data_IF_784097738034
#
_entry.id   IF_784097738034
#
_cell.length_a   1.000
_cell.length_b   1.000
_cell.length_c   1.000
_cell.angle_alpha   90.00
_cell.angle_beta   90.00
_cell.angle_gamma   90.00
#
_symmetry.space_group_name_H-M   'P 1'
#
loop_
_entity.id
_entity.type
_entity.pdbx_description
1 polymer ?
#
# COMPACT_ATOMS: atom_id res chain seq x y z
N UNK A 1 40.38 -3.45 -25.39
CA UNK A 1 39.73 -4.01 -23.80
C UNK A 1 38.18 -3.57 -23.60
N UNK A 2 36.95 -4.21 -23.73
CA UNK A 2 36.33 -3.94 -23.08
C UNK A 2 36.07 -3.21 -21.79
N UNK A 3 35.41 -2.34 -21.22
CA UNK A 3 35.63 -1.88 -19.87
C UNK A 3 34.83 -2.54 -18.93
N UNK A 4 34.94 -2.97 -17.79
CA UNK A 4 34.49 -3.65 -16.64
C UNK A 4 32.76 -3.22 -16.55
N UNK A 5 31.95 -3.86 -16.79
CA UNK A 5 30.57 -3.54 -15.82
C UNK A 5 30.50 -2.90 -14.74
N UNK A 6 30.25 -1.48 -14.89
CA UNK A 6 29.63 -0.54 -14.28
C UNK A 6 28.92 -1.07 -12.85
N UNK A 7 29.60 -1.18 -11.51
CA UNK A 7 28.65 -1.52 -10.39
C UNK A 7 27.26 -1.16 -10.48
N UNK A 8 26.29 -1.54 -10.52
CA UNK A 8 24.87 -0.67 -9.98
C UNK A 8 24.86 0.44 -9.18
N UNK A 9 24.48 1.78 -9.39
CA UNK A 9 24.83 2.30 -8.44
C UNK A 9 24.03 2.54 -7.30
N UNK A 10 24.54 2.15 -6.42
CA UNK A 10 23.09 2.55 -5.15
C UNK A 10 22.12 2.85 -5.29
N UNK A 11 20.70 2.29 -5.40
CA UNK A 11 19.67 2.99 -5.41
C UNK A 11 19.56 4.38 -4.20
N UNK A 12 18.97 5.48 -4.76
CA UNK A 12 18.54 5.99 -3.79
C UNK A 12 17.97 5.58 -2.48
N UNK A 13 18.13 6.07 -1.26
CA UNK A 13 16.59 5.55 -0.26
C UNK A 13 15.20 5.73 -0.17
N UNK A 14 14.24 5.03 -0.30
CA UNK A 14 12.89 5.32 -0.32
C UNK A 14 12.63 6.79 0.09
N UNK A 15 11.71 7.13 -0.57
CA UNK A 15 10.97 8.68 -0.21
C UNK A 15 10.18 8.59 0.78
N UNK A 16 10.75 9.91 2.02
CA UNK A 16 9.45 9.71 2.71
C UNK A 16 8.01 10.76 2.17
N UNK A 17 7.26 10.29 2.71
CA UNK A 17 5.71 10.94 2.16
C UNK A 17 4.86 11.41 3.97
N UNK A 18 4.61 13.01 3.96
CA UNK A 18 4.38 13.51 4.48
C UNK A 18 2.74 14.28 4.42
N UNK A 19 1.94 14.02 5.23
CA UNK A 19 0.56 14.42 5.24
C UNK A 19 0.69 15.64 6.36
N UNK A 20 0.70 16.84 6.00
CA UNK A 20 0.79 17.96 6.92
C UNK A 20 -1.15 18.81 7.33
N UNK A 21 -1.47 18.46 8.35
CA UNK A 21 -2.56 19.09 8.26
C UNK A 21 -3.97 18.80 7.49
N UNK A 22 -3.41 17.60 6.57
CA UNK A 22 -4.88 16.92 6.02
C UNK A 22 -6.06 17.17 6.36
N UNK A 23 -7.46 18.17 5.89
CA UNK A 23 -8.56 18.51 5.79
C UNK A 23 -9.19 17.83 4.54
N UNK A 24 -10.12 16.97 4.68
CA UNK A 24 -10.90 16.46 3.69
C UNK A 24 -12.51 16.51 3.49
N UNK A 25 -13.11 16.84 2.57
CA UNK A 25 -14.24 17.35 2.61
C UNK A 25 -15.10 16.10 1.27
N UNK A 26 -16.26 15.14 1.40
CA UNK A 26 -16.99 14.61 0.64
C UNK A 26 -18.18 14.76 0.70
N UNK A 27 -18.66 15.21 -1.08
CA UNK A 27 -19.81 15.63 -0.71
C UNK A 27 -20.68 16.55 0.65
N UNK A 28 -20.00 17.58 0.55
CA UNK A 28 -20.14 18.33 1.58
C UNK A 28 -19.86 18.25 3.07
N UNK A 29 -19.39 16.72 3.49
CA UNK A 29 -19.44 16.22 4.69
C UNK A 29 -17.67 16.38 4.82
N UNK A 30 -17.22 16.49 6.38
CA UNK A 30 -16.00 16.03 6.38
C UNK A 30 -15.98 14.80 6.76
N UNK A 31 -14.84 14.11 6.34
CA UNK A 31 -14.09 13.12 6.69
C UNK A 31 -13.01 13.09 6.76
N UNK A 32 -12.08 13.85 6.93
CA UNK A 32 -10.17 13.64 7.24
C UNK A 32 -10.20 14.86 7.76
N UNK A 33 -9.83 15.21 9.12
CA UNK A 33 -9.78 16.31 10.21
C UNK A 33 -8.18 16.68 10.81
N UNK A 34 -7.65 17.71 10.03
CA UNK A 34 -6.40 17.96 10.67
C UNK A 34 -5.31 16.74 10.54
N UNK A 35 -5.56 15.66 10.09
CA UNK A 35 -4.73 14.51 9.87
C UNK A 35 -2.62 15.12 9.59
N UNK A 36 -2.14 14.82 10.93
CA UNK A 36 -1.26 14.99 10.42
C UNK A 36 0.15 13.27 10.46
N UNK A 37 0.81 12.71 9.45
CA UNK A 37 1.04 11.77 9.37
C UNK A 37 2.92 11.84 8.55
N UNK A 38 3.49 11.30 9.16
CA UNK A 38 5.00 11.32 9.11
C UNK A 38 5.74 9.81 8.41
N UNK A 39 5.50 9.59 6.95
CA UNK A 39 5.63 7.78 6.98
C UNK A 39 7.29 7.82 6.16
N UNK A 40 7.68 6.74 6.72
CA UNK A 40 9.24 6.91 6.66
C UNK A 40 8.99 5.57 5.37
N UNK A 41 10.23 4.91 5.40
CA UNK A 41 10.86 3.79 4.01
C UNK A 41 10.51 2.73 5.38
N UNK A 42 9.64 1.69 4.74
CA UNK A 42 9.21 0.29 5.35
C UNK A 42 7.62 0.82 4.83
N UNK A 43 6.97 -0.50 5.80
CA UNK A 43 5.83 -1.09 5.72
C UNK A 43 4.47 -0.50 6.98
N UNK A 44 4.08 0.58 6.58
CA UNK A 44 2.79 0.89 7.46
C UNK A 44 1.74 0.06 7.08
N UNK A 45 0.92 0.06 8.15
CA UNK A 45 -0.41 -0.65 8.33
C UNK A 45 -1.34 0.35 8.55
N UNK A 46 -2.83 0.71 8.06
CA UNK A 46 -3.83 1.80 8.50
C UNK A 46 -4.50 0.75 8.59
N UNK A 47 -5.09 1.19 10.05
CA UNK A 47 -6.02 0.73 10.49
C UNK A 47 -7.11 1.75 11.06
N UNK A 48 -8.23 0.67 11.17
CA UNK A 48 -9.90 1.63 11.82
C UNK A 48 -10.92 1.25 11.64
N UNK A 49 -11.94 1.25 12.01
CA UNK A 49 -13.23 1.08 12.16
C UNK A 49 -13.86 1.15 10.30
N UNK A 50 -14.75 0.94 10.10
CA UNK A 50 -15.44 1.28 9.01
C UNK A 50 -15.69 2.83 8.84
N UNK A 51 -15.57 3.69 8.12
CA UNK A 51 -16.27 4.62 7.88
C UNK A 51 -14.84 5.43 8.65
N UNK A 52 -13.97 5.41 8.80
CA UNK A 52 -12.76 5.75 9.64
C UNK A 52 -12.10 7.27 9.03
N UNK A 53 -12.55 6.88 7.49
CA UNK A 53 -11.60 7.64 6.69
C UNK A 53 -10.29 6.97 5.77
N UNK A 54 -10.56 5.81 6.39
CA UNK A 54 -8.72 5.46 5.57
C UNK A 54 -8.75 5.15 4.29
N UNK A 55 -9.70 5.28 3.48
CA UNK A 55 -9.37 5.02 1.82
C UNK A 55 -9.20 6.38 1.38
N UNK A 56 -10.15 7.51 1.99
CA UNK A 56 -10.13 9.02 1.91
C UNK A 56 -8.48 9.65 1.89
N UNK A 57 -7.76 9.08 3.31
CA UNK A 57 -7.11 9.66 3.33
C UNK A 57 -5.82 9.38 2.71
N UNK A 58 -5.57 7.33 2.12
CA UNK A 58 -4.83 7.02 1.53
C UNK A 58 -5.02 7.51 0.13
N UNK A 59 -6.25 7.98 -0.50
CA UNK A 59 -6.80 8.80 -1.85
C UNK A 59 -5.82 10.30 -1.81
N UNK A 60 -6.11 10.99 -0.82
CA UNK A 60 -5.06 12.12 -0.49
C UNK A 60 -3.64 12.06 -0.65
N UNK A 61 -3.24 11.00 0.30
CA UNK A 61 -2.04 11.15 -0.04
C UNK A 61 -1.34 10.36 -1.47
N UNK A 62 -2.18 10.07 -2.62
CA UNK A 62 -1.82 9.54 -3.75
C UNK A 62 -2.16 10.80 -4.64
N UNK A 63 -2.95 11.56 -4.08
CA UNK A 63 -3.19 12.93 -4.55
C UNK A 63 -4.00 13.18 -5.44
N UNK A 64 -5.44 12.35 -5.30
CA UNK A 64 -6.46 12.06 -6.13
C UNK A 64 -7.68 12.43 -5.50
N UNK A 65 -7.85 13.22 -4.71
CA UNK A 65 -8.07 14.11 -3.61
C UNK A 65 -8.02 15.88 -3.81
N UNK A 66 -8.83 16.21 -3.99
CA UNK A 66 -8.58 18.01 -3.53
C UNK A 66 -8.72 18.19 -2.04
N UNK A 67 -7.81 19.04 -1.59
CA UNK A 67 -7.41 19.07 -0.06
C UNK A 67 -8.60 20.12 0.32
N UNK A 68 -8.73 20.28 1.34
CA UNK A 68 -9.59 21.85 2.19
C UNK A 68 -8.54 22.16 2.76
N UNK A 69 -8.11 21.94 3.42
CA UNK A 69 -6.45 22.68 3.54
C UNK A 69 -5.42 21.95 4.02
N UNK A 70 -4.06 22.16 4.22
CA UNK A 70 -2.49 21.21 4.69
C UNK A 70 -2.20 20.54 3.13
N UNK A 71 -1.34 19.92 3.19
CA UNK A 71 -0.98 19.49 1.73
C UNK A 71 -0.08 18.30 2.07
N UNK A 72 0.53 17.39 1.14
CA UNK A 72 1.15 16.41 0.70
C UNK A 72 2.57 16.40 0.35
N UNK A 73 3.43 15.76 0.85
CA UNK A 73 5.04 16.60 0.83
C UNK A 73 5.39 14.92 0.15
N UNK A 74 6.75 15.21 -0.63
CA UNK A 74 7.61 13.62 -1.01
C UNK A 74 8.83 14.43 -0.78
N UNK A 75 9.70 13.99 0.22
CA UNK A 75 10.64 14.66 0.32
C UNK A 75 11.25 15.96 1.18
N UNK A 76 9.89 16.30 1.35
CA UNK A 76 9.91 18.25 1.46
C UNK A 76 9.43 18.97 0.23
N UNK A 77 9.16 18.28 -0.99
CA UNK A 77 8.08 18.50 -2.05
C UNK A 77 6.84 18.65 -2.22
N UNK A 78 6.12 19.59 -2.11
CA UNK A 78 4.45 19.69 -2.17
C UNK A 78 3.88 18.55 -3.61
N UNK A 79 3.49 17.14 -3.44
CA UNK A 79 3.12 16.07 -4.45
C UNK A 79 2.24 16.92 -5.37
N UNK A 80 1.36 17.95 -5.23
CA UNK A 80 0.73 18.64 -6.15
C UNK A 80 1.52 19.99 -7.16
N UNK A 81 2.46 20.01 -6.81
CA UNK A 81 3.70 20.43 -7.56
C UNK A 81 4.66 20.09 -8.75
N UNK A 82 4.53 18.54 -8.36
CA UNK A 82 5.05 17.30 -9.06
C UNK A 82 4.21 17.46 -10.57
N UNK A 83 4.98 17.46 -11.91
CA UNK A 83 4.18 17.07 -12.92
C UNK A 83 3.48 15.61 -13.12
N UNK A 84 2.31 15.74 -13.84
CA UNK A 84 1.59 14.64 -14.03
C UNK A 84 2.28 12.77 -13.79
N UNK A 85 3.14 13.09 -14.93
CA UNK A 85 4.20 11.77 -15.21
C UNK A 85 5.06 11.54 -13.85
N UNK A 86 5.69 12.65 -13.58
CA UNK A 86 6.74 12.49 -12.43
C UNK A 86 5.86 11.67 -10.93
N UNK A 87 4.50 12.78 -10.80
CA UNK A 87 4.09 11.96 -9.47
C UNK A 87 3.62 10.20 -9.60
N UNK A 88 3.09 10.16 -11.23
CA UNK A 88 2.69 8.51 -11.10
C UNK A 88 3.97 7.13 -11.26
N UNK A 89 5.27 8.20 -11.60
CA UNK A 89 6.25 7.21 -11.57
C UNK A 89 6.75 7.55 -9.90
N UNK A 90 6.55 8.22 -8.75
CA UNK A 90 6.46 8.72 -7.60
C UNK A 90 5.61 7.78 -6.90
N UNK A 91 4.61 7.64 -7.19
CA UNK A 91 3.45 7.23 -6.29
C UNK A 91 2.63 6.26 -6.79
N UNK A 92 2.53 4.97 -6.82
CA UNK A 92 1.70 3.60 -7.09
C UNK A 92 0.63 3.82 -6.28
N UNK A 93 -0.65 3.61 -7.27
CA UNK A 93 -2.22 3.31 -6.50
C UNK A 93 -2.83 1.99 -6.55
N UNK A 94 -3.39 1.50 -5.98
CA UNK A 94 -3.88 -0.02 -5.54
C UNK A 94 -5.65 0.71 -5.40
N UNK A 95 -6.69 0.65 -5.47
CA UNK A 95 -7.76 0.56 -5.52
C UNK A 95 -8.67 -0.62 -4.62
N UNK A 96 -8.94 -0.03 -3.43
CA UNK A 96 -10.34 -1.57 -3.08
C UNK A 96 -10.91 -2.32 -4.09
N UNK A 97 -11.25 -1.37 -4.89
CA UNK A 97 -12.31 -2.19 -6.11
C UNK A 97 -11.65 -1.81 -7.52
N UNK A 98 -11.42 -2.66 -8.18
CA UNK A 98 -10.85 -2.10 -10.07
C UNK A 98 -12.06 -2.47 -10.40
N UNK A 99 -12.82 -1.58 -11.32
CA UNK A 99 -13.83 -2.13 -12.40
C UNK A 99 -13.71 -2.47 -13.69
N UNK A 100 -12.26 -2.51 -13.89
CA UNK A 100 -11.84 -2.31 -14.98
C UNK A 100 -12.25 -4.08 -15.46
N UNK A 101 -13.18 -4.66 -15.80
CA UNK A 101 -13.50 -5.54 -16.63
C UNK A 101 -13.58 -5.37 -17.74
N UNK A 102 -12.68 -5.12 -18.11
CA UNK A 102 -12.14 -5.42 -19.86
C UNK A 102 -11.97 -6.24 -20.48
N UNK A 103 -11.42 -6.63 -21.81
CA UNK A 103 -11.50 -7.90 -22.10
C UNK A 103 -9.98 -8.09 -22.37
N UNK A 104 -8.91 -7.20 -21.36
CA UNK A 104 -7.39 -7.33 -21.57
C UNK A 104 -7.24 -8.43 -20.75
N UNK A 105 -5.83 -8.70 -21.43
CA UNK A 105 -5.38 -9.96 -21.11
C UNK A 105 -4.33 -9.44 -19.23
N UNK A 106 -3.91 -10.33 -18.53
CA UNK A 106 -3.14 -10.14 -17.48
C UNK A 106 -2.17 -9.58 -17.67
N UNK A 107 -1.03 -9.84 -18.70
CA UNK A 107 0.19 -8.96 -19.51
C UNK A 107 -0.48 -7.76 -19.57
N UNK A 108 -1.53 -7.50 -20.63
CA UNK A 108 -1.85 -5.84 -21.28
C UNK A 108 -1.97 -5.49 -20.04
N UNK A 109 -2.87 -5.60 -18.79
CA UNK A 109 -3.60 -4.90 -17.49
C UNK A 109 -2.02 -4.54 -16.89
N UNK A 110 -0.90 -5.45 -16.52
CA UNK A 110 0.07 -5.35 -15.83
C UNK A 110 1.14 -3.95 -16.94
N UNK A 111 1.00 -3.87 -18.03
CA UNK A 111 1.90 -3.14 -18.97
C UNK A 111 0.95 -2.28 -18.92
N UNK A 112 -0.43 -1.35 -18.54
CA UNK A 112 -0.39 -0.29 -18.04
C UNK A 112 0.03 0.48 -16.75
N UNK A 113 0.69 -0.16 -15.75
CA UNK A 113 1.46 -0.17 -15.01
C UNK A 113 3.02 0.88 -15.84
N UNK A 114 2.76 0.88 -16.90
CA UNK A 114 4.47 1.37 -17.87
C UNK A 114 4.03 2.83 -18.36
N UNK A 115 2.49 3.30 -18.02
CA UNK A 115 1.81 4.15 -19.28
C UNK A 115 2.80 5.93 -19.06
N UNK A 116 3.10 5.74 -17.21
CA UNK A 116 4.13 7.09 -16.83
C UNK A 116 5.31 7.05 -17.79
N UNK A 117 5.61 6.33 -17.66
CA UNK A 117 7.07 6.36 -18.74
C UNK A 117 7.42 5.92 -20.34
N UNK A 118 6.08 5.49 -21.18
CA UNK A 118 5.81 5.60 -22.49
C UNK A 118 4.87 6.24 -22.80
N UNK A 119 4.31 6.98 -22.01
CA UNK A 119 3.09 7.66 -22.22
C UNK A 119 1.89 6.97 -23.43
N UNK A 120 0.85 7.16 -23.90
CA UNK A 120 -0.13 6.26 -24.98
C UNK A 120 0.97 6.17 -26.11
N UNK A 121 1.67 6.42 -26.84
CA UNK A 121 2.37 6.25 -28.13
C UNK A 121 3.65 6.19 -28.49
N UNK A 122 4.17 6.27 -26.70
CA UNK A 122 5.88 5.98 -26.87
C UNK A 122 6.32 4.73 -26.98
N UNK A 123 7.52 4.67 -27.32
CA UNK A 123 8.23 3.10 -27.57
C UNK A 123 8.05 2.26 -26.43
N UNK A 124 8.09 1.21 -26.23
CA UNK A 124 8.44 -0.07 -25.33
C UNK A 124 9.98 -0.27 -25.68
N UNK A 125 10.35 -0.12 -24.36
CA UNK A 125 11.27 -0.40 -24.33
C UNK A 125 11.96 -2.02 -23.47
N UNK A 126 13.40 -2.65 -23.43
CA UNK A 126 14.07 -3.71 -22.68
C UNK A 126 13.81 -3.76 -21.12
N UNK A 127 13.35 -2.39 -20.61
CA UNK A 127 12.92 -1.94 -19.14
C UNK A 127 11.63 -2.10 -18.88
N UNK A 128 10.72 -1.77 -19.50
CA UNK A 128 9.40 -2.00 -19.10
C UNK A 128 8.95 -3.27 -19.61
N UNK A 129 9.57 -4.08 -20.51
CA UNK A 129 9.51 -5.67 -20.55
C UNK A 129 9.99 -6.21 -19.10
N UNK A 130 11.24 -6.12 -18.51
CA UNK A 130 11.67 -6.44 -17.27
C UNK A 130 11.10 -6.15 -16.03
N UNK A 131 10.76 -5.08 -16.49
CA UNK A 131 9.72 -4.28 -14.91
C UNK A 131 8.43 -4.91 -14.87
N UNK A 132 7.52 -5.53 -16.10
CA UNK A 132 6.27 -6.20 -15.97
C UNK A 132 6.53 -7.98 -15.74
N UNK A 133 7.68 -8.19 -16.21
CA UNK A 133 7.84 -9.72 -15.68
C UNK A 133 8.42 -9.84 -14.34
N UNK A 134 8.91 -9.12 -13.81
CA UNK A 134 9.24 -8.58 -12.23
C UNK A 134 8.20 -8.59 -11.44
N UNK A 135 7.24 -7.82 -11.83
CA UNK A 135 5.85 -7.70 -11.31
C UNK A 135 5.22 -8.77 -11.73
N UNK A 136 4.55 -9.52 -12.44
CA UNK A 136 3.95 -11.17 -12.50
C UNK A 136 4.74 -11.91 -12.14
N UNK A 137 5.96 -11.78 -11.92
CA UNK A 137 6.83 -12.65 -10.95
C UNK A 137 6.59 -12.99 -9.15
N UNK A 138 6.82 -11.50 -8.92
CA UNK A 138 6.54 -11.17 -7.62
C UNK A 138 5.26 -11.04 -7.11
N UNK A 139 4.18 -11.34 -7.97
CA UNK A 139 2.61 -11.58 -7.23
C UNK A 139 2.18 -13.05 -7.66
N UNK A 140 2.87 -13.81 -8.22
CA UNK A 140 2.83 -15.07 -9.01
C UNK A 140 1.52 -15.22 -9.90
N UNK A 141 1.98 -14.49 -10.93
CA UNK A 141 0.80 -14.20 -12.06
C UNK A 141 1.46 -14.68 -13.16
N UNK A 142 2.68 -15.24 -12.95
CA UNK A 142 3.49 -15.36 -14.56
C UNK A 142 2.51 -16.77 -15.26
N UNK A 143 1.77 -17.55 -14.71
CA UNK A 143 1.75 -18.95 -15.31
C UNK A 143 0.14 -18.40 -16.42
N UNK A 144 -0.46 -17.31 -15.71
CA UNK A 144 -1.27 -16.52 -16.27
C UNK A 144 -1.61 -15.27 -16.97
N UNK A 145 -0.40 -14.86 -17.48
CA UNK A 145 -0.31 -13.92 -17.95
C UNK A 145 -1.07 -13.44 -19.68
N UNK A 146 -1.41 -14.95 -20.47
CA UNK A 146 -2.17 -14.61 -21.37
C UNK A 146 -3.86 -14.49 -21.57
N UNK A 147 -4.37 -15.00 -19.71
CA UNK A 147 -5.68 -15.26 -19.55
C UNK A 147 -6.18 -13.61 -19.54
N UNK A 148 -6.96 -13.93 -19.80
CA UNK A 148 -8.32 -12.55 -20.12
C UNK A 148 -8.70 -12.42 -18.52
N UNK A 149 -8.60 -11.07 -18.41
CA UNK A 149 -8.80 -10.17 -16.79
C UNK A 149 -10.46 -11.66 -16.29
N UNK A 150 -11.20 -10.82 -16.96
CA UNK A 150 -13.09 -11.77 -16.60
C UNK A 150 -12.62 -13.24 -16.85
N UNK A 151 -12.16 -13.77 -16.66
CA UNK A 151 -11.67 -15.52 -16.37
C UNK A 151 -11.11 -15.56 -15.05
N UNK A 152 -10.72 -14.86 -14.45
CA UNK A 152 -10.20 -14.65 -13.14
C UNK A 152 -10.54 -14.57 -12.05
N UNK A 153 -10.73 -15.36 -11.10
CA UNK A 153 -10.91 -14.91 -9.67
C UNK A 153 -10.75 -14.10 -8.95
N UNK A 154 -11.49 -13.19 -8.20
CA UNK A 154 -12.14 -12.05 -7.14
C UNK A 154 -9.99 -12.05 -6.97
N UNK A 155 -9.50 -12.92 -5.98
CA UNK A 155 -8.43 -13.02 -5.47
C UNK A 155 -6.98 -13.00 -6.40
N UNK A 156 -7.46 -13.71 -7.99
CA UNK A 156 -6.40 -13.43 -9.04
C UNK A 156 -6.65 -12.26 -9.47
N UNK A 157 -7.71 -12.03 -9.52
CA UNK A 157 -7.83 -10.22 -10.15
C UNK A 157 -6.70 -9.23 -9.27
N UNK A 158 -6.92 -9.35 -7.69
CA UNK A 158 -6.41 -8.73 -7.05
C UNK A 158 -4.77 -8.47 -7.19
N UNK A 159 -3.91 -9.73 -6.89
CA UNK A 159 -2.52 -10.07 -7.70
C UNK A 159 -2.58 -9.07 -9.03
N UNK A 160 -3.01 -9.24 -9.64
CA UNK A 160 -3.04 -8.70 -11.12
C UNK A 160 -2.76 -7.22 -11.05
N UNK A 161 -3.89 -6.88 -10.61
CA UNK A 161 -3.95 -4.82 -9.97
C UNK A 161 -2.90 -4.83 -9.06
N UNK A 162 -2.14 -5.63 -7.94
CA UNK A 162 -0.72 -5.33 -7.15
C UNK A 162 0.65 -5.70 -8.64
N UNK A 163 0.76 -6.52 -9.32
CA UNK A 163 1.23 -6.57 -10.18
C UNK A 163 1.30 -5.29 -11.37
N UNK A 164 -0.11 -4.68 -11.68
CA UNK A 164 0.17 -3.48 -12.59
C UNK A 164 0.78 -2.40 -11.56
N UNK A 165 -0.08 -2.30 -10.08
CA UNK A 165 1.09 -0.90 -9.77
C UNK A 165 2.74 -1.24 -9.07
N UNK A 166 2.90 -2.46 -8.85
CA UNK A 166 4.28 -2.38 -8.84
C UNK A 166 5.01 -2.46 -10.32
N UNK A 167 4.31 -2.57 -11.45
CA UNK A 167 5.20 -2.52 -12.69
C UNK A 167 5.27 -1.03 -12.80
N UNK A 168 4.71 -0.18 -12.08
CA UNK A 168 4.99 1.13 -12.39
C UNK A 168 6.71 1.59 -11.85
N UNK A 169 7.08 0.78 -11.03
CA UNK A 169 8.22 0.62 -10.57
C UNK A 169 8.09 2.01 -9.32
N UNK A 170 7.49 2.54 -9.06
CA UNK A 170 7.52 3.78 -8.00
C UNK A 170 8.09 3.75 -6.63
N UNK A 171 8.47 4.34 -5.90
CA UNK A 171 9.33 3.96 -4.48
C UNK A 171 8.43 4.05 -3.20
N UNK A 172 6.81 4.65 -3.90
CA UNK A 172 5.93 4.79 -2.64
C UNK A 172 4.38 3.99 -3.39
N UNK A 173 4.15 2.97 -2.55
CA UNK A 173 3.01 1.95 -2.73
C UNK A 173 1.78 2.35 -2.09
N UNK A 174 0.91 2.76 -2.51
CA UNK A 174 -0.51 3.08 -1.71
C UNK A 174 -1.27 2.18 -1.96
N UNK A 175 -1.77 1.40 -0.99
CA UNK A 175 -2.37 0.05 -1.39
C UNK A 175 -3.60 -0.14 -0.55
N UNK A 176 -4.97 -0.09 -1.08
CA UNK A 176 -6.38 0.21 -0.41
C UNK A 176 -6.56 -1.22 -0.12
N UNK A 177 -6.50 -1.76 0.68
CA UNK A 177 -7.18 -3.13 1.07
C UNK A 177 -6.44 -4.97 -0.06
N UNK A 178 -5.55 -4.60 -0.32
CA UNK A 178 -4.77 -5.16 -1.20
C UNK A 178 -4.67 -6.69 -0.76
N UNK A 179 -5.18 -7.05 0.04
CA UNK A 179 -5.37 -8.61 0.27
C UNK A 179 -6.79 -8.94 0.56
N UNK A 180 -8.29 -8.22 -0.22
CA UNK A 180 -9.40 -8.23 -0.37
C UNK A 180 -9.41 -9.33 -0.98
N UNK A 181 -10.57 -10.81 -0.36
CA UNK A 181 -11.05 -11.59 -1.19
C UNK A 181 -9.63 -12.92 -1.81
N UNK A 182 -8.73 -12.66 -1.11
CA UNK A 182 -7.92 -13.84 -0.74
C UNK A 182 -8.04 -14.44 0.37
N UNK A 183 -7.93 -16.26 0.41
CA UNK A 183 -7.61 -17.27 1.52
C UNK A 183 -6.30 -16.81 2.54
N UNK A 184 -6.37 -16.69 3.26
CA UNK A 184 -5.26 -16.67 4.48
C UNK A 184 -3.79 -16.91 3.79
N UNK A 185 -3.55 -17.86 3.28
CA UNK A 185 -2.25 -18.59 2.66
C UNK A 185 -1.53 -17.48 1.62
N UNK A 186 -2.20 -16.79 0.86
CA UNK A 186 -2.18 -15.99 0.08
C UNK A 186 -2.21 -14.22 0.25
N UNK A 187 -3.11 -14.07 1.70
CA UNK A 187 -2.69 -12.57 2.41
C UNK A 187 -1.48 -12.88 2.94
N UNK A 188 -0.90 -14.06 3.66
CA UNK A 188 0.13 -13.80 4.42
C UNK A 188 1.50 -14.39 3.14
N UNK A 189 1.34 -14.60 2.30
CA UNK A 189 2.47 -14.39 0.73
C UNK A 189 2.81 -12.89 0.90
N UNK A 190 1.66 -12.32 0.42
CA UNK A 190 1.34 -10.60 -0.08
C UNK A 190 2.13 -10.25 1.45
N UNK A 191 1.85 -10.19 2.48
CA UNK A 191 2.07 -9.55 3.92
C UNK A 191 3.86 -9.84 3.80
N UNK A 192 4.58 -10.96 3.22
CA UNK A 192 5.86 -11.59 3.29
C UNK A 192 7.03 -10.38 2.08
N UNK A 193 5.64 -10.36 1.03
CA UNK A 193 6.31 -9.52 -0.16
C UNK A 193 6.60 -8.14 0.32
N UNK A 194 5.21 -7.32 1.36
CA UNK A 194 5.27 -6.04 1.46
C UNK A 194 6.55 -6.12 2.90
N UNK A 195 7.11 -6.83 3.27
CA UNK A 195 8.14 -6.99 4.02
C UNK A 195 9.50 -6.46 3.01
N UNK A 196 9.49 -7.90 2.17
CA UNK A 196 10.88 -7.68 1.26
C UNK A 196 10.84 -6.44 0.53
N UNK A 197 9.90 -5.66 0.34
CA UNK A 197 9.64 -4.41 -0.71
C UNK A 197 9.96 -3.10 0.41
N UNK A 198 9.55 -3.46 1.62
CA UNK A 198 10.19 -2.89 2.71
C UNK A 198 11.03 -2.04 2.80
N UNK A 199 12.51 -2.89 2.42
CA UNK A 199 13.77 -2.53 2.38
C UNK A 199 14.16 -1.06 1.03
N UNK A 200 13.16 -1.33 0.10
CA UNK A 200 13.36 -0.25 -0.92
C UNK A 200 12.28 0.54 -1.37
N UNK A 201 10.92 0.49 -0.46
CA UNK A 201 9.59 1.60 -0.57
C UNK A 201 9.44 2.23 0.58
N UNK A 202 8.63 3.43 -0.02
CA UNK A 202 7.51 3.34 1.32
C UNK A 202 6.03 2.96 0.81
N UNK A 203 5.63 1.98 1.96
CA UNK A 203 4.22 1.20 1.88
C UNK A 203 3.86 1.34 2.87
N UNK A 204 2.47 1.70 2.21
CA UNK A 204 0.97 2.07 3.34
C UNK A 204 -0.08 0.87 2.38
N UNK A 205 -0.19 0.31 3.50
CA UNK A 205 -1.52 -0.64 3.11
C UNK A 205 -2.82 -0.20 3.89
N UNK A 206 -4.17 0.13 3.87
CA UNK A 206 -5.07 0.16 4.30
C UNK A 206 -5.45 -1.73 4.52
N UNK A 207 -5.94 -2.34 5.79
CA UNK A 207 -6.19 -3.44 6.41
C UNK A 207 -7.09 -3.55 7.63
N UNK A 208 -8.31 -4.58 7.27
CA UNK A 208 -8.77 -4.74 8.05
C UNK A 208 -8.71 -5.98 9.09
N UNK A 209 -7.85 -6.32 8.86
CA UNK A 209 -6.97 -7.92 9.57
C UNK A 209 -5.82 -6.93 10.68
N UNK A 210 -6.34 -7.07 11.95
CA UNK A 210 -5.37 -6.26 12.65
C UNK A 210 -4.34 -7.19 12.82
N UNK A 211 -4.47 -8.81 12.54
CA UNK A 211 -2.86 -9.90 12.82
C UNK A 211 -2.09 -9.01 11.57
N UNK A 212 -2.93 -9.47 10.48
CA UNK A 212 -1.51 -9.21 8.87
C UNK A 212 -1.17 -7.35 9.82
N UNK A 213 -2.14 -5.90 9.63
CA UNK A 213 -1.39 -5.71 9.96
C UNK A 213 0.10 -5.56 11.14
N UNK A 214 -0.63 -5.79 12.15
CA UNK A 214 0.63 -6.33 13.04
C UNK A 214 1.66 -6.69 12.61
N UNK A 215 1.78 -7.25 11.34
CA UNK A 215 3.19 -7.69 11.00
C UNK A 215 4.20 -6.61 10.17
N UNK A 216 3.30 -5.76 10.01
CA UNK A 216 3.61 -4.27 8.97
C UNK A 216 5.33 -3.69 10.65
N UNK A 217 5.64 -2.94 9.62
CA UNK A 217 6.96 -2.25 10.55
C UNK A 217 6.43 -1.33 11.46
N UNK A 218 5.05 -0.79 11.13
CA UNK A 218 4.19 0.67 11.99
C UNK A 218 2.85 0.05 11.25
N UNK A 219 1.89 0.80 12.47
CA UNK A 219 0.47 0.57 12.18
C UNK A 219 -0.01 2.07 12.82
N UNK A 220 -0.79 2.58 11.64
CA UNK A 220 -1.42 4.30 11.88
C UNK A 220 -2.58 3.86 12.09
N UNK A 221 -3.62 4.22 13.18
CA UNK A 221 -4.27 3.93 13.96
C UNK A 221 -5.64 5.01 13.18
N UNK A 222 -6.49 4.99 12.72
CA UNK A 222 -7.75 5.97 12.40
C UNK A 222 -8.68 5.72 12.89
N UNK A 223 -9.81 6.84 13.11
CA UNK A 223 -11.30 7.00 13.91
C UNK A 223 -11.54 8.16 13.97
N UNK A 224 -12.71 8.00 13.34
CA UNK A 224 -13.56 9.76 12.67
C UNK A 224 -13.05 10.21 12.65
N UNK A 225 -12.14 10.23 10.77
CA UNK A 225 -11.37 10.88 10.36
C UNK A 225 -10.26 11.69 10.97
N UNK A 226 -9.48 10.82 11.70
CA UNK A 226 -8.68 11.46 12.83
C UNK A 226 -7.69 10.44 12.73
N UNK A 227 -6.47 10.71 13.34
CA UNK A 227 -5.26 9.57 13.08
C UNK A 227 -4.95 9.66 14.77
N UNK A 228 -5.28 8.40 15.33
CA UNK A 228 -5.42 8.28 16.98
C UNK A 228 -3.66 8.20 17.41
N UNK A 229 -2.95 6.99 16.91
CA UNK A 229 -2.16 6.59 16.66
C UNK A 229 -1.57 6.37 15.40
N UNK A 230 0.27 6.43 15.15
CA UNK A 230 1.16 6.33 14.74
C UNK A 230 2.56 5.85 15.18
N UNK A 231 2.98 4.11 15.17
CA UNK A 231 4.12 3.60 16.04
C UNK A 231 4.19 2.25 15.78
N UNK A 232 5.33 1.86 16.12
CA UNK A 232 5.94 0.47 15.90
C UNK A 232 4.56 -0.65 16.66
N UNK A 233 4.76 -1.37 15.60
CA UNK A 233 3.42 -2.72 16.03
C UNK A 233 3.75 -3.25 17.54
N UNK A 234 5.30 -3.22 18.05
CA UNK A 234 5.21 -3.40 19.42
C UNK A 234 4.66 -2.56 20.46
N UNK A 235 4.26 -1.10 20.07
CA UNK A 235 4.28 0.09 20.85
C UNK A 235 3.07 -0.82 21.87
N UNK A 236 3.10 -0.56 23.56
CA UNK A 236 2.23 -0.92 24.15
C UNK A 236 1.05 0.18 23.90
N UNK A 237 1.26 1.80 23.74
CA UNK A 237 0.23 2.77 23.45
C UNK A 237 -0.42 3.03 22.24
N UNK A 238 -0.13 2.15 20.99
CA UNK A 238 -0.61 1.71 20.26
C UNK A 238 -1.29 0.53 20.21
N UNK A 239 -1.24 -1.11 21.31
CA UNK A 239 -1.64 -1.60 21.30
C UNK A 239 -3.52 -1.02 22.23
N UNK A 240 -3.17 -0.18 23.50
CA UNK A 240 -3.93 0.28 23.80
C UNK A 240 -5.13 1.43 23.38
N UNK A 241 -4.59 2.04 22.02
CA UNK A 241 -5.52 2.77 21.26
C UNK A 241 -6.26 1.93 20.62
N UNK A 242 -5.60 0.95 19.98
CA UNK A 242 -6.26 -0.12 19.28
C UNK A 242 -7.31 -1.00 19.63
N UNK A 243 -6.77 -1.59 21.17
CA UNK A 243 -7.91 -1.86 21.68
C UNK A 243 -9.51 -0.92 21.87
N UNK A 244 -8.78 0.54 21.93
CA UNK A 244 -10.05 1.26 22.40
C UNK A 244 -10.80 1.75 21.52
N UNK A 245 -10.18 1.75 20.07
CA UNK A 245 -10.68 1.88 18.94
C UNK A 245 -11.96 0.91 18.16
N UNK A 246 -11.75 -0.26 18.68
CA UNK A 246 -12.27 -1.22 18.35
C UNK A 246 -13.28 -2.34 19.30
N UNK A 247 -13.17 -1.39 20.30
CA UNK A 247 -13.90 -1.74 21.47
C UNK A 247 -15.49 -2.11 21.53
N UNK A 248 -15.83 -3.01 22.42
CA UNK A 248 -15.36 -4.06 22.91
C UNK A 248 -14.76 -5.32 22.55
N UNK A 249 -14.73 -5.07 21.09
CA UNK A 249 -14.59 -6.80 20.36
C UNK A 249 -13.02 -7.68 21.02
N UNK A 250 -11.89 -6.81 20.67
CA UNK A 250 -10.82 -7.09 21.10
C UNK A 250 -9.74 -6.67 21.87
N UNK A 251 -9.18 -7.66 22.13
CA UNK A 251 -7.70 -7.37 22.97
C UNK A 251 -6.26 -7.54 22.16
N UNK A 252 -5.21 -6.74 21.95
CA UNK A 252 -4.16 -6.86 21.84
C UNK A 252 -3.03 -8.19 22.80
N UNK A 253 -2.50 -9.20 22.34
CA UNK A 253 -1.89 -10.20 23.59
C UNK A 253 -0.44 -10.34 23.06
N UNK A 254 0.78 -10.74 23.46
CA UNK A 254 1.49 -11.26 22.99
C UNK A 254 1.26 -12.65 22.89
N UNK A 255 1.22 -13.16 21.17
CA UNK A 255 1.18 -14.65 21.52
C UNK A 255 2.37 -15.27 21.68
N UNK A 256 2.78 -16.35 21.66
CA UNK A 256 3.77 -17.48 22.08
C UNK A 256 4.47 -17.47 20.70
N UNK A 257 6.02 -17.31 20.82
CA UNK A 257 6.96 -17.37 19.97
C UNK A 257 7.68 -18.65 19.39
N UNK A 258 7.66 -18.94 18.16
CA UNK A 258 8.25 -20.50 18.00
C UNK A 258 9.75 -20.11 18.65
N UNK A 259 10.34 -20.86 19.15
CA UNK A 259 11.65 -20.57 19.56
C UNK A 259 12.31 -20.37 18.67
N UNK A 260 13.32 -19.20 18.85
CA UNK A 260 14.26 -18.34 18.14
C UNK A 260 13.81 -17.85 17.47
N UNK A 261 11.96 -17.35 17.48
CA UNK A 261 11.83 -16.06 16.82
C UNK A 261 11.22 -15.10 17.86
N UNK A 262 11.07 -13.74 17.17
CA UNK A 262 10.54 -12.76 18.10
C UNK A 262 9.02 -12.96 18.84
N UNK A 263 8.95 -12.28 19.62
CA UNK A 263 7.22 -12.75 20.36
C UNK A 263 6.64 -12.34 18.83
N UNK A 264 5.64 -12.49 18.84
CA UNK A 264 4.69 -11.38 18.12
C UNK A 264 3.40 -11.14 19.01
N UNK A 265 2.56 -10.09 18.52
CA UNK A 265 1.26 -9.40 18.67
C UNK A 265 0.27 -10.35 17.82
N UNK A 266 -0.89 -10.17 18.45
CA UNK A 266 -2.28 -11.30 17.80
C UNK A 266 -3.37 -10.05 19.05
N UNK A 267 -4.03 -9.84 17.41
CA UNK A 267 -5.67 -9.49 17.98
C UNK A 267 -6.18 -10.45 18.23
N UNK A 268 -6.83 -10.52 19.86
CA UNK A 268 -7.78 -12.08 20.22
C UNK A 268 -8.86 -11.29 20.44
N UNK A 269 -10.44 -12.18 19.96
CA UNK A 269 -11.28 -11.60 20.01
C UNK A 269 -11.83 -11.45 22.13
N UNK A 270 -12.33 -10.87 22.47
CA UNK A 270 -13.01 -10.79 23.51
C UNK A 270 -14.24 -11.85 23.98
N UNK A 271 -14.52 -12.88 24.94
CA UNK A 271 -15.31 -13.06 25.19
C UNK A 271 -16.67 -12.30 24.72
N UNK A 272 -17.60 -12.97 24.52
CA UNK A 272 -19.05 -12.14 24.98
C UNK A 272 -19.70 -12.47 25.74
N UNK A 273 -19.76 -11.56 26.98
CA UNK A 273 -20.71 -12.04 28.24
C UNK A 273 -22.02 -12.12 27.76
#
# INVERSE_FOLDING_TARGET
MPNPPQAPHPRPPPPRLLAAGLQLALNGRAVVHGVQLELHPGWTALVGPNGAGKSTLLKALAGLLSLQAGQVEVDGEPLAALPLAQRARTVAWLPQQDSSSGDLTVRETVCLGRLPYTGLWGRWQARDEAAVQDALARTDCLAWQHRPLNRLSGGERQRVHLARALATGASILLLDEPTAHLDPPHQWALARLFRELAATHTIVTVLHDLNLALQADRVAAMGQGRLHAHAAHHDPMLHRTLEQLFAPALSIQRLPGVPGTPGRFGAVPRPLD
#
